data_IF_308988519503
#
_entry.id   IF_308988519503
#
_cell.length_a   1.000
_cell.length_b   1.000
_cell.length_c   1.000
_cell.angle_alpha   90.00
_cell.angle_beta   90.00
_cell.angle_gamma   90.00
#
_symmetry.space_group_name_H-M   'P 1'
#
loop_
_entity.id
_entity.type
_entity.pdbx_description
1 polymer ?
#
# COMPACT_ATOMS: atom_id res chain seq x y z
N UNK A 1 28.54 -33.86 -47.62
CA UNK A 1 28.87 -33.12 -46.65
C UNK A 1 27.59 -31.71 -46.33
N UNK A 2 27.19 -32.40 -45.31
CA UNK A 2 25.85 -31.76 -44.84
C UNK A 2 25.91 -30.39 -44.23
N UNK A 3 24.42 -29.43 -45.09
CA UNK A 3 24.41 -28.14 -44.30
C UNK A 3 22.95 -28.55 -43.95
N UNK A 4 22.48 -28.00 -42.65
CA UNK A 4 21.45 -28.63 -42.08
C UNK A 4 20.42 -27.03 -42.78
N UNK A 5 19.19 -27.14 -42.91
CA UNK A 5 17.91 -27.10 -42.45
C UNK A 5 17.91 -25.61 -41.93
N UNK A 6 17.38 -24.68 -43.20
CA UNK A 6 16.36 -23.53 -42.70
C UNK A 6 15.51 -24.05 -41.95
N UNK A 7 15.06 -23.91 -40.95
CA UNK A 7 14.06 -24.17 -40.41
C UNK A 7 13.50 -22.84 -39.77
N UNK A 8 12.15 -22.73 -39.87
CA UNK A 8 11.15 -21.61 -39.77
C UNK A 8 11.29 -21.27 -38.44
N UNK A 9 12.17 -19.87 -38.15
CA UNK A 9 12.11 -19.70 -36.36
C UNK A 9 10.91 -19.45 -36.17
N UNK A 10 10.63 -20.69 -35.29
CA UNK A 10 9.32 -20.52 -34.28
C UNK A 10 9.15 -19.33 -33.64
N UNK A 11 8.25 -18.36 -34.46
CA UNK A 11 7.70 -17.40 -33.19
C UNK A 11 6.77 -17.99 -32.37
N UNK A 12 6.65 -19.23 -31.72
CA UNK A 12 5.99 -19.61 -31.01
C UNK A 12 6.57 -20.44 -29.64
N UNK A 13 6.60 -19.55 -28.93
CA UNK A 13 6.72 -19.35 -27.31
C UNK A 13 6.03 -18.43 -27.15
N UNK A 14 5.43 -17.32 -27.69
CA UNK A 14 4.47 -16.58 -26.67
C UNK A 14 3.57 -17.10 -25.94
N UNK A 15 4.03 -17.78 -25.21
CA UNK A 15 3.40 -18.40 -23.44
C UNK A 15 1.74 -18.18 -23.62
N UNK A 16 0.74 -18.79 -23.97
CA UNK A 16 -0.69 -18.55 -23.26
C UNK A 16 -0.56 -18.01 -21.77
N UNK A 17 -0.29 -16.93 -21.47
CA UNK A 17 -0.62 -16.72 -20.01
C UNK A 17 -1.45 -17.26 -19.29
N UNK A 18 -1.70 -18.34 -19.11
CA UNK A 18 -2.61 -18.73 -18.10
C UNK A 18 -2.84 -18.34 -17.09
N UNK A 19 -4.06 -18.28 -16.63
CA UNK A 19 -4.46 -17.55 -15.54
C UNK A 19 -4.15 -17.68 -13.89
N UNK A 20 -2.94 -18.78 -14.24
CA UNK A 20 -2.35 -19.46 -13.19
C UNK A 20 -0.84 -18.85 -13.09
N UNK A 21 -0.40 -18.48 -14.21
CA UNK A 21 1.22 -17.40 -14.59
C UNK A 21 1.04 -16.22 -13.88
N UNK A 22 0.43 -15.55 -14.16
CA UNK A 22 0.43 -14.09 -13.88
C UNK A 22 0.85 -13.87 -12.27
N UNK A 23 0.25 -14.50 -11.77
CA UNK A 23 0.97 -14.46 -10.26
C UNK A 23 2.29 -14.38 -9.61
N UNK A 24 2.89 -15.89 -10.17
CA UNK A 24 3.84 -15.82 -10.32
C UNK A 24 5.02 -14.39 -11.16
N UNK A 25 4.08 -14.31 -12.70
CA UNK A 25 4.99 -13.46 -12.81
C UNK A 25 5.07 -12.06 -11.95
N UNK A 26 4.05 -11.87 -11.36
CA UNK A 26 3.95 -10.61 -10.18
C UNK A 26 5.05 -10.86 -9.66
N UNK A 27 5.02 -12.19 -8.75
CA UNK A 27 5.59 -12.30 -7.94
C UNK A 27 7.24 -11.95 -7.97
N UNK A 28 7.56 -12.14 -9.32
CA UNK A 28 9.51 -12.08 -10.18
C UNK A 28 8.94 -10.70 -10.15
N UNK A 29 8.09 -10.41 -10.37
CA UNK A 29 8.92 -8.51 -10.73
C UNK A 29 9.15 -7.91 -9.48
N UNK A 30 10.33 -7.07 -9.13
CA UNK A 30 10.93 -6.73 -8.05
C UNK A 30 10.02 -5.43 -7.85
N UNK A 31 9.37 -4.70 -8.56
CA UNK A 31 8.51 -3.46 -8.16
C UNK A 31 7.01 -4.36 -7.96
N UNK A 32 6.55 -4.94 -9.06
CA UNK A 32 4.97 -5.52 -8.71
C UNK A 32 4.47 -5.62 -7.32
N UNK A 33 5.42 -6.73 -6.87
CA UNK A 33 5.64 -7.36 -5.96
C UNK A 33 5.42 -6.99 -4.57
N UNK A 34 6.05 -6.30 -4.18
CA UNK A 34 5.86 -5.39 -2.83
C UNK A 34 4.53 -4.48 -2.84
N UNK A 35 4.66 -3.78 -4.50
CA UNK A 35 3.43 -2.87 -4.65
C UNK A 35 2.22 -3.62 -4.20
N UNK A 36 2.13 -4.76 -4.95
CA UNK A 36 0.66 -5.96 -4.78
C UNK A 36 0.08 -5.77 -3.18
N UNK A 37 1.24 -6.70 -2.54
CA UNK A 37 1.40 -6.90 -1.21
C UNK A 37 0.52 -5.48 0.01
N UNK A 38 1.07 -4.34 -0.91
CA UNK A 38 0.88 -2.73 -0.25
C UNK A 38 -1.10 -2.30 -0.81
N UNK A 39 -0.75 -2.96 -1.67
CA UNK A 39 -2.40 -2.69 -2.40
C UNK A 39 -3.53 -3.54 -1.57
N UNK A 40 -3.44 -5.09 -1.34
CA UNK A 40 -3.89 -5.68 -0.50
C UNK A 40 -4.32 -5.25 0.90
N UNK A 41 -3.06 -4.60 1.55
CA UNK A 41 -3.28 -4.07 2.91
C UNK A 41 -4.00 -3.46 3.03
N UNK A 42 -3.84 -2.04 2.02
CA UNK A 42 -4.96 -0.76 2.07
C UNK A 42 -6.48 -1.54 1.54
N UNK A 43 -6.65 -2.54 0.71
CA UNK A 43 -7.71 -2.80 0.21
C UNK A 43 -8.94 -3.48 1.85
N UNK A 44 -8.20 -4.25 2.48
CA UNK A 44 -8.20 -4.87 3.53
C UNK A 44 -8.70 -3.51 4.68
N UNK A 45 -7.88 -2.97 5.08
CA UNK A 45 -7.79 -1.31 5.61
C UNK A 45 -9.18 -0.78 5.31
N UNK A 46 -9.24 -0.43 3.78
CA UNK A 46 -10.44 0.13 4.14
C UNK A 46 -11.77 -0.57 3.81
N UNK A 47 -11.80 -1.95 3.54
CA UNK A 47 -13.24 -2.90 3.79
C UNK A 47 -13.39 -2.90 5.66
N UNK A 48 -12.43 -2.39 6.24
CA UNK A 48 -12.25 -2.58 7.69
C UNK A 48 -12.93 -1.45 7.93
N UNK A 49 -12.03 -0.59 7.73
CA UNK A 49 -12.77 1.02 7.44
C UNK A 49 -14.23 1.24 7.20
N UNK A 50 -14.53 0.91 6.21
CA UNK A 50 -15.86 1.04 5.57
C UNK A 50 -16.87 0.55 6.62
N UNK A 51 -16.41 -0.58 7.33
CA UNK A 51 -17.60 -1.15 8.29
C UNK A 51 -17.55 -0.49 9.54
N UNK A 52 -16.36 0.11 9.69
CA UNK A 52 -15.91 0.62 10.59
C UNK A 52 -17.05 1.77 10.97
N UNK A 53 -17.35 2.31 9.88
CA UNK A 53 -18.01 3.65 9.76
C UNK A 53 -19.55 3.78 9.87
N UNK A 54 -19.83 1.83 9.57
CA UNK A 54 -20.98 1.77 9.31
C UNK A 54 -21.98 2.29 10.62
N UNK A 55 -21.23 1.44 11.67
CA UNK A 55 -21.36 1.01 13.38
C UNK A 55 -21.99 2.37 14.06
N UNK A 56 -21.41 3.45 13.32
CA UNK A 56 -22.02 4.89 14.38
C UNK A 56 -22.86 5.49 14.26
N UNK A 57 -23.49 4.65 12.47
CA UNK A 57 -24.77 4.92 12.10
C UNK A 57 -26.11 4.31 13.34
N UNK A 58 -26.10 3.58 13.60
CA UNK A 58 -26.83 3.02 14.71
C UNK A 58 -26.69 3.16 16.01
N UNK A 59 -25.66 3.89 16.33
CA UNK A 59 -25.79 4.72 18.17
C UNK A 59 -24.45 5.21 18.18
N UNK A 60 -24.92 6.36 17.26
CA UNK A 60 -23.04 7.68 18.19
C UNK A 60 -22.37 7.85 18.92
N UNK A 61 -23.46 7.73 19.85
CA UNK A 61 -22.71 7.59 21.80
C UNK A 61 -21.67 6.93 22.22
N UNK A 62 -21.98 5.46 21.71
CA UNK A 62 -21.51 4.27 22.34
C UNK A 62 -20.59 4.23 21.00
N UNK A 63 -20.07 4.58 19.62
CA UNK A 63 -19.51 4.36 18.88
C UNK A 63 -18.41 5.53 18.61
N UNK A 64 -18.21 6.66 19.27
CA UNK A 64 -17.48 7.44 19.22
C UNK A 64 -16.06 7.38 19.38
N UNK A 65 -15.79 6.84 20.21
CA UNK A 65 -14.01 5.62 20.53
C UNK A 65 -13.78 5.19 19.25
N UNK A 66 -14.66 4.34 18.88
CA UNK A 66 -14.30 3.64 17.58
C UNK A 66 -14.01 4.46 16.06
N UNK A 67 -14.93 5.42 15.85
CA UNK A 67 -14.50 6.15 14.86
C UNK A 67 -12.91 6.91 14.95
N UNK A 68 -12.51 7.13 16.61
CA UNK A 68 -11.08 8.03 16.39
C UNK A 68 -10.11 6.79 16.00
N UNK A 69 -10.60 5.51 16.99
CA UNK A 69 -9.70 4.77 17.07
C UNK A 69 -9.17 4.36 15.31
N UNK A 70 -10.53 4.39 14.36
CA UNK A 70 -10.29 3.88 12.95
C UNK A 70 -9.66 5.09 12.09
N UNK A 71 -9.72 6.56 12.43
CA UNK A 71 -9.02 7.25 11.58
C UNK A 71 -7.65 6.96 12.18
N UNK A 72 -6.92 6.70 13.47
CA UNK A 72 -5.48 6.64 13.90
C UNK A 72 -5.50 5.33 13.48
N UNK A 73 -5.86 4.13 13.25
CA UNK A 73 -5.34 3.45 13.10
C UNK A 73 -4.95 2.90 11.38
N UNK A 74 -6.21 3.69 10.95
CA UNK A 74 -6.22 3.83 8.98
C UNK A 74 -5.25 4.52 8.73
N UNK A 75 -4.91 5.87 9.14
CA UNK A 75 -3.44 6.75 8.87
C UNK A 75 -2.06 6.16 9.02
N UNK A 76 -2.00 5.50 10.25
CA UNK A 76 -1.15 5.08 11.05
C UNK A 76 -0.41 4.04 9.82
N UNK A 77 -1.41 2.64 9.76
CA UNK A 77 -0.71 1.88 8.96
C UNK A 77 -0.39 1.94 7.62
N UNK A 78 -1.43 3.36 7.30
CA UNK A 78 -1.38 3.36 5.79
C UNK A 78 0.04 4.42 5.28
N UNK A 79 0.58 5.07 6.68
CA UNK A 79 1.68 5.58 6.46
C UNK A 79 3.10 4.79 6.92
N UNK A 80 2.64 3.51 7.76
CA UNK A 80 3.95 2.64 7.96
C UNK A 80 3.93 1.88 6.54
N UNK A 81 2.88 1.20 5.51
CA UNK A 81 2.65 0.63 4.54
C UNK A 81 3.63 1.55 3.67
N UNK A 82 3.50 2.73 3.51
CA UNK A 82 4.28 3.72 2.02
C UNK A 82 5.75 3.63 3.16
N UNK A 83 6.05 4.18 4.05
CA UNK A 83 7.36 3.94 4.36
C UNK A 83 8.25 2.16 3.74
N UNK A 84 7.36 1.63 4.64
CA UNK A 84 7.95 0.03 4.51
C UNK A 84 8.08 -0.25 2.96
N UNK A 85 7.15 0.70 1.97
CA UNK A 85 7.38 0.40 0.24
C UNK A 85 8.53 1.04 -0.10
N UNK A 86 8.81 2.25 0.30
CA UNK A 86 9.80 3.15 0.04
C UNK A 86 11.22 2.57 0.64
N UNK A 87 11.24 2.09 1.52
CA UNK A 87 12.65 1.34 1.92
C UNK A 87 13.03 -0.01 1.04
N UNK A 88 11.67 -1.07 0.69
CA UNK A 88 12.32 -2.12 -0.09
C UNK A 88 12.50 -1.83 -1.19
N UNK A 89 11.85 -0.67 -1.88
CA UNK A 89 12.88 -0.61 -3.04
C UNK A 89 14.09 -0.05 -3.37
N UNK A 90 14.63 0.90 -2.10
CA UNK A 90 16.26 1.07 -1.83
C UNK A 90 16.85 -0.18 -1.97
N UNK A 91 17.02 -1.16 -1.79
CA UNK A 91 16.77 -2.42 -1.27
C UNK A 91 17.39 -2.99 -2.30
N UNK A 92 16.55 -3.03 -3.44
CA UNK A 92 16.71 -3.40 -4.56
C UNK A 92 17.18 -3.14 -5.84
N UNK A 93 17.18 -1.92 -5.81
CA UNK A 93 17.94 -0.67 -6.81
C UNK A 93 18.93 -0.38 -7.08
N UNK A 94 19.65 -1.11 -6.16
CA UNK A 94 21.33 -1.71 -6.39
C UNK A 94 21.71 -2.37 -7.25
N UNK A 95 20.77 -3.08 -7.42
CA UNK A 95 20.83 -3.90 -8.92
C UNK A 95 20.71 -3.87 -10.58
N UNK A 96 19.54 -2.79 -10.48
CA UNK A 96 18.95 -1.71 -11.52
C UNK A 96 19.45 -0.84 -12.12
N UNK A 97 20.93 -0.67 -12.12
CA UNK A 97 21.63 0.48 -13.39
C UNK A 97 21.73 0.52 -14.12
N UNK A 98 20.43 0.73 -15.08
CA UNK A 98 20.49 1.28 -16.44
C UNK A 98 18.78 1.12 -16.92
N UNK A 99 17.84 1.52 -17.22
CA UNK A 99 16.97 2.49 -17.77
C UNK A 99 16.10 3.20 -16.93
N UNK A 100 15.64 4.29 -17.23
CA UNK A 100 14.85 5.23 -16.84
C UNK A 100 14.73 5.98 -15.30
N UNK A 101 16.07 6.88 -14.82
CA UNK A 101 16.16 7.53 -13.71
C UNK A 101 14.84 8.36 -13.12
N UNK A 102 14.15 9.28 -14.66
CA UNK A 102 13.48 10.15 -14.01
C UNK A 102 12.11 9.40 -13.69
N UNK A 103 11.80 8.19 -14.17
CA UNK A 103 10.13 7.65 -13.90
C UNK A 103 10.25 7.41 -12.62
N UNK A 104 11.77 6.68 -11.66
CA UNK A 104 11.87 6.39 -11.04
C UNK A 104 11.71 7.57 -9.70
N UNK A 105 12.25 8.65 -9.94
CA UNK A 105 12.49 9.61 -9.21
C UNK A 105 10.87 10.30 -8.80
N UNK A 106 10.41 10.80 -10.16
CA UNK A 106 8.81 10.66 -9.54
C UNK A 106 7.98 9.92 -9.16
N UNK A 107 7.96 8.60 -9.41
CA UNK A 107 6.88 7.85 -8.07
C UNK A 107 7.66 7.48 -6.78
N UNK A 108 8.75 8.14 -6.21
CA UNK A 108 9.13 7.56 -5.20
C UNK A 108 8.70 9.38 -4.37
N UNK A 109 8.65 10.20 -5.14
CA UNK A 109 8.14 11.38 -4.68
C UNK A 109 6.78 11.96 -4.09
N UNK A 110 5.83 11.13 -5.16
CA UNK A 110 4.14 10.69 -4.53
C UNK A 110 4.42 9.85 -3.79
N UNK A 111 5.27 8.93 -3.15
CA UNK A 111 5.01 8.15 -2.07
C UNK A 111 4.94 8.76 -0.71
N UNK A 112 6.54 9.30 -1.34
CA UNK A 112 7.15 10.21 0.44
C UNK A 112 5.53 11.14 0.39
N UNK A 113 5.14 11.71 -0.26
CA UNK A 113 4.05 13.12 -0.52
C UNK A 113 2.85 12.36 0.35
N UNK A 114 2.82 11.01 0.01
CA UNK A 114 1.34 10.77 0.43
C UNK A 114 1.75 9.86 1.96
N UNK A 115 2.38 9.26 2.39
CA UNK A 115 3.29 8.96 3.49
C UNK A 115 3.48 9.75 4.32
N UNK A 116 3.27 11.36 4.13
CA UNK A 116 3.60 12.55 5.16
C UNK A 116 2.26 12.99 5.12
N UNK A 117 1.21 13.40 4.08
CA UNK A 117 0.09 13.27 4.62
C UNK A 117 -1.04 12.58 5.40
N UNK A 118 -0.81 11.08 4.99
CA UNK A 118 -1.44 9.99 6.06
C UNK A 118 -0.56 10.38 7.58
N UNK A 119 0.69 10.54 7.69
CA UNK A 119 1.42 10.80 9.09
C UNK A 119 1.24 12.20 9.49
N UNK A 120 0.60 13.17 8.74
CA UNK A 120 -0.25 14.41 9.53
C UNK A 120 -1.60 14.31 10.01
N UNK A 121 -2.10 13.25 9.47
CA UNK A 121 -3.53 12.81 9.69
C UNK A 121 -3.48 11.98 11.07
N UNK A 122 -2.58 11.04 11.00
CA UNK A 122 -2.06 10.10 12.59
C UNK A 122 -1.98 11.52 13.27
N UNK A 123 -1.58 12.35 13.27
CA UNK A 123 -0.66 13.14 14.78
C UNK A 123 -2.06 13.88 15.04
N UNK A 124 -2.98 14.80 14.51
CA UNK A 124 -4.32 14.97 14.36
C UNK A 124 -4.76 14.15 15.04
N UNK A 125 -5.30 12.64 14.40
CA UNK A 125 -6.57 12.04 14.86
C UNK A 125 -5.48 11.74 16.68
N UNK A 126 -4.28 11.77 16.85
CA UNK A 126 -3.83 10.95 17.96
C UNK A 126 -4.14 12.75 19.19
N UNK A 127 -3.49 13.74 18.89
CA UNK A 127 -3.75 15.02 19.59
C UNK A 127 -5.56 14.41 20.02
N UNK A 128 -6.05 15.04 19.09
CA UNK A 128 -7.73 14.91 19.03
C UNK A 128 -8.41 13.54 20.42
N UNK A 129 -7.61 12.53 20.22
CA UNK A 129 -7.71 11.39 21.11
C UNK A 129 -7.05 11.69 22.91
N UNK A 130 -6.20 12.46 22.36
CA UNK A 130 -5.13 12.55 23.76
C UNK A 130 -6.40 13.95 24.16
N UNK A 131 -6.86 14.94 24.55
CA UNK A 131 -7.44 16.35 24.26
C UNK A 131 -9.03 15.40 24.71
N UNK A 132 -9.77 14.47 24.28
CA UNK A 132 -10.56 13.98 24.29
C UNK A 132 -10.65 13.25 25.43
N UNK A 133 -9.36 12.45 25.69
CA UNK A 133 -9.43 11.43 26.99
C UNK A 133 -8.90 12.66 28.23
N UNK A 134 -8.38 13.31 28.07
CA UNK A 134 -8.30 14.53 29.17
C UNK A 134 -9.50 14.94 29.80
N UNK A 135 -10.37 15.32 28.72
CA UNK A 135 -11.83 15.85 28.85
C UNK A 135 -12.66 15.01 29.67
N UNK A 136 -13.17 13.62 29.51
CA UNK A 136 -13.43 12.80 29.81
C UNK A 136 -13.03 12.39 31.16
N UNK A 137 -11.57 12.49 31.59
CA UNK A 137 -10.95 12.40 32.41
C UNK A 137 -11.55 13.29 34.04
N UNK A 138 -12.00 14.75 33.40
CA UNK A 138 -12.09 16.03 33.88
C UNK A 138 -13.31 16.03 33.86
N UNK A 139 -14.30 14.84 33.63
CA UNK A 139 -15.90 15.18 33.71
C UNK A 139 -16.73 16.49 33.30
N UNK A 140 -16.16 16.65 32.42
CA UNK A 140 -16.60 17.87 31.45
C UNK A 140 -16.71 17.27 30.04
N UNK A 141 -18.49 16.63 29.78
CA UNK A 141 -19.19 16.00 28.59
C UNK A 141 -18.13 16.97 27.61
#
# INVERSE_FOLDING_TARGET
>A
MNYDEGGPVRLEERGELSEDDWLKQIINDEIISPLYYVFRIFAALLFISGIAMVMPLFDPLRYRGLIYYNGLIFSFVAALSSFLFIRSQKSLNIAITTKDAAAWQENHLVMIVLGAVFFAVFILTALSLVITRKQTKEGRE
#
